data_IF_910920300230
#
_entry.id   IF_910920300230
#
_cell.length_a   1.000
_cell.length_b   1.000
_cell.length_c   1.000
_cell.angle_alpha   90.00
_cell.angle_beta   90.00
_cell.angle_gamma   90.00
#
_symmetry.space_group_name_H-M   'P 1'
#
loop_
_entity.id
_entity.type
_entity.pdbx_description
1 polymer ?
#
# COMPACT_ATOMS: atom_id res chain seq x y z
N UNK A 1 -3.56 -22.22 11.04
CA UNK A 1 -2.73 -22.17 9.67
C UNK A 1 -1.46 -23.15 10.62
N UNK A 2 -0.91 -24.31 10.06
CA UNK A 2 0.29 -25.18 10.43
C UNK A 2 1.22 -24.73 9.66
N UNK A 3 2.28 -24.22 9.64
CA UNK A 3 4.02 -24.41 8.68
C UNK A 3 4.21 -25.21 8.17
N UNK A 4 4.05 -26.32 8.21
CA UNK A 4 4.26 -27.94 8.18
C UNK A 4 3.61 -28.24 6.83
N UNK A 5 2.20 -27.88 6.60
CA UNK A 5 1.16 -28.57 5.87
C UNK A 5 1.83 -27.89 4.03
N UNK A 6 2.14 -26.52 4.42
CA UNK A 6 2.67 -25.50 3.69
C UNK A 6 3.16 -26.09 2.26
N UNK A 7 2.95 -25.66 0.87
CA UNK A 7 3.19 -25.96 -0.29
C UNK A 7 4.59 -25.39 -0.56
N UNK A 8 5.65 -25.37 -1.67
CA UNK A 8 6.68 -24.89 -1.40
C UNK A 8 6.57 -23.49 -2.16
N UNK A 9 5.28 -23.13 -2.52
CA UNK A 9 5.14 -21.85 -2.97
C UNK A 9 4.60 -21.12 -2.00
N UNK A 10 3.83 -21.49 -1.37
CA UNK A 10 3.12 -20.92 0.29
C UNK A 10 4.69 -20.95 1.33
N UNK A 11 5.65 -21.70 1.35
CA UNK A 11 7.27 -21.94 1.93
C UNK A 11 7.79 -20.12 1.83
N UNK A 12 7.45 -20.43 0.40
CA UNK A 12 8.51 -19.12 -0.28
C UNK A 12 7.83 -17.17 -0.52
N UNK A 13 6.17 -17.53 -0.51
CA UNK A 13 5.80 -16.42 -0.15
C UNK A 13 6.05 -16.06 1.44
N UNK A 14 5.79 -17.08 2.49
CA UNK A 14 6.04 -17.01 3.68
C UNK A 14 7.52 -16.48 4.50
N UNK A 15 8.58 -16.89 3.41
CA UNK A 15 9.59 -16.38 3.83
C UNK A 15 9.74 -14.99 3.22
N UNK A 16 9.15 -14.85 1.92
CA UNK A 16 9.49 -13.09 1.46
C UNK A 16 8.81 -12.13 2.21
N UNK A 17 7.21 -12.88 3.39
CA UNK A 17 6.64 -11.82 4.12
C UNK A 17 7.28 -11.46 5.19
N UNK A 18 7.91 -12.68 5.50
CA UNK A 18 9.03 -12.62 6.91
C UNK A 18 9.42 -11.77 7.18
N UNK A 19 11.01 -11.70 6.03
CA UNK A 19 11.77 -11.26 5.36
C UNK A 19 12.14 -9.67 5.40
N UNK A 20 10.50 -9.06 4.72
CA UNK A 20 10.28 -7.82 4.90
C UNK A 20 9.73 -7.47 5.85
N UNK A 21 9.46 -8.14 6.55
CA UNK A 21 8.53 -7.81 8.01
C UNK A 21 9.74 -7.26 9.09
N UNK A 22 10.71 -8.51 8.98
CA UNK A 22 11.91 -8.28 9.84
C UNK A 22 13.24 -6.45 9.52
N UNK A 23 12.91 -6.66 7.98
CA UNK A 23 13.17 -5.21 7.53
C UNK A 23 13.02 -3.70 8.08
N UNK A 24 11.44 -3.93 8.58
CA UNK A 24 10.53 -3.09 8.74
C UNK A 24 9.99 -2.65 10.37
N UNK A 25 10.05 -4.12 10.87
CA UNK A 25 9.48 -3.42 11.69
C UNK A 25 9.90 -2.67 13.18
N UNK A 26 11.20 -2.85 12.96
CA UNK A 26 11.73 -1.39 13.75
C UNK A 26 11.56 -0.12 14.07
N UNK A 27 11.00 0.37 12.46
CA UNK A 27 10.17 1.66 12.30
C UNK A 27 8.70 1.78 12.44
N UNK A 28 8.34 0.92 12.15
CA UNK A 28 6.74 0.52 12.26
C UNK A 28 6.25 -0.17 13.55
N UNK A 29 6.75 -0.37 14.16
CA UNK A 29 6.89 -0.10 15.79
C UNK A 29 6.17 0.76 16.11
N UNK A 30 6.82 2.26 15.69
CA UNK A 30 6.95 2.94 16.47
C UNK A 30 5.91 4.46 15.78
N UNK A 31 5.60 3.80 14.34
CA UNK A 31 4.61 4.68 13.08
C UNK A 31 3.40 4.67 14.00
N UNK A 32 2.33 5.67 13.33
CA UNK A 32 1.48 6.21 13.85
C UNK A 32 0.53 5.65 12.32
N UNK A 33 -0.23 4.75 13.01
CA UNK A 33 -1.81 4.14 12.00
C UNK A 33 -2.44 4.89 12.12
N UNK A 34 -2.58 5.76 10.35
CA UNK A 34 -3.55 6.46 10.08
C UNK A 34 -4.56 5.81 9.07
N UNK A 35 -6.22 5.99 9.69
CA UNK A 35 -6.97 5.52 9.17
C UNK A 35 -6.95 6.50 7.46
N UNK A 36 -7.39 5.53 6.26
CA UNK A 36 -7.70 6.35 5.09
C UNK A 36 -8.66 6.11 4.75
N UNK A 37 -10.15 7.22 4.36
CA UNK A 37 -10.89 7.40 3.72
C UNK A 37 -11.14 6.76 2.67
N UNK A 38 -11.34 5.94 1.96
CA UNK A 38 -11.65 5.03 0.45
C UNK A 38 -13.34 5.56 0.48
N UNK A 39 -13.29 5.67 -0.87
CA UNK A 39 -14.88 6.15 -1.26
C UNK A 39 -15.88 4.92 -1.91
N UNK A 40 -14.55 3.39 -1.91
CA UNK A 40 -15.83 2.78 -1.82
C UNK A 40 -15.42 1.87 -0.30
N UNK A 41 -16.75 1.72 0.23
CA UNK A 41 -16.88 1.22 1.53
C UNK A 41 -15.86 -0.25 1.82
N UNK A 42 -16.09 -1.10 0.82
CA UNK A 42 -15.26 -2.28 0.31
C UNK A 42 -14.05 -2.66 0.84
N UNK A 43 -13.36 -1.50 0.52
CA UNK A 43 -11.99 -0.83 1.05
C UNK A 43 -11.54 -0.45 1.97
N UNK A 44 -11.04 -1.35 3.14
CA UNK A 44 -9.89 -0.70 4.22
C UNK A 44 -8.82 -0.10 4.18
N UNK A 45 -8.75 0.50 4.39
CA UNK A 45 -6.94 1.67 4.07
C UNK A 45 -6.50 1.89 5.37
N UNK A 46 -5.15 1.70 5.20
CA UNK A 46 -4.60 1.86 6.68
C UNK A 46 -3.20 3.13 6.00
N UNK A 47 -2.64 4.06 6.19
CA UNK A 47 -1.23 4.60 6.47
C UNK A 47 -0.15 4.43 7.91
N UNK A 48 0.86 3.98 7.63
CA UNK A 48 1.12 3.58 8.85
C UNK A 48 2.88 4.66 8.38
N UNK A 49 2.94 5.38 9.22
CA UNK A 49 4.03 6.81 9.23
C UNK A 49 4.84 7.02 10.42
N UNK A 50 6.19 7.30 9.87
CA UNK A 50 7.17 7.59 11.02
C UNK A 50 6.75 9.20 11.42
N UNK A 51 7.29 9.30 12.74
CA UNK A 51 6.65 10.22 13.27
C UNK A 51 6.80 11.38 12.50
N UNK A 52 8.51 11.61 11.94
CA UNK A 52 9.47 11.93 11.12
C UNK A 52 8.69 12.76 9.62
N UNK A 53 7.79 12.09 9.63
CA UNK A 53 6.81 11.81 8.10
C UNK A 53 7.74 11.77 7.02
N UNK A 54 9.11 11.13 7.21
CA UNK A 54 10.17 11.14 6.04
C UNK A 54 9.82 9.83 5.36
N UNK A 55 8.66 8.60 5.97
CA UNK A 55 8.70 7.22 5.53
C UNK A 55 7.09 7.13 5.77
N UNK A 56 6.55 6.65 5.27
CA UNK A 56 5.35 5.66 5.49
C UNK A 56 4.95 3.94 4.36
N UNK A 57 4.08 3.26 4.74
CA UNK A 57 3.49 2.47 4.14
C UNK A 57 2.15 2.30 4.17
N UNK A 58 1.58 1.94 3.16
CA UNK A 58 -0.02 1.96 2.85
C UNK A 58 -0.40 0.78 3.06
N UNK A 59 -1.22 0.10 3.31
CA UNK A 59 -2.31 -1.18 3.43
C UNK A 59 -3.36 -0.75 2.61
N UNK A 60 -4.12 -1.53 1.70
CA UNK A 60 -5.23 -1.33 1.17
C UNK A 60 -5.65 -2.75 0.79
N UNK A 61 -6.94 -2.97 1.90
CA UNK A 61 -7.53 -4.46 1.41
C UNK A 61 -8.55 -4.32 1.04
N UNK A 62 -9.23 -5.14 0.02
CA UNK A 62 -10.73 -5.11 -0.25
C UNK A 62 -11.23 -6.42 0.54
N UNK A 63 -11.99 -6.12 1.49
CA UNK A 63 -13.31 -6.82 2.85
C UNK A 63 -14.12 -7.24 2.02
N UNK A 64 -14.44 -6.48 0.57
CA UNK A 64 -15.85 -7.16 -0.19
C UNK A 64 -15.67 -6.63 -1.59
N UNK A 65 -16.70 -7.39 -2.24
CA UNK A 65 -16.73 -7.20 -3.84
C UNK A 65 -17.39 -5.55 -3.75
N UNK A 66 -16.51 -4.56 -4.63
CA UNK A 66 -16.96 -3.31 -4.74
C UNK A 66 -18.56 -3.36 -5.58
N UNK A 67 -19.22 -2.74 -5.21
CA UNK A 67 -20.33 -1.55 -6.09
C UNK A 67 -19.86 -1.12 -7.13
N UNK A 68 -18.55 -0.62 -7.51
CA UNK A 68 -17.91 0.48 -8.18
C UNK A 68 -17.79 -0.22 -9.63
N UNK A 69 -18.04 0.40 -10.84
CA UNK A 69 -17.15 -0.32 -11.64
C UNK A 69 -16.37 0.14 -12.37
N UNK A 70 -15.46 1.36 -11.10
CA UNK A 70 -14.33 1.83 -11.68
C UNK A 70 -13.66 2.22 -10.51
N UNK A 71 -12.12 2.07 -10.09
CA UNK A 71 -11.74 2.41 -8.56
C UNK A 71 -11.66 3.72 -8.78
N UNK A 72 -11.74 4.20 -7.37
CA UNK A 72 -11.27 5.26 -7.00
C UNK A 72 -10.26 5.66 -6.72
N UNK A 73 -9.30 6.63 -6.78
CA UNK A 73 -8.50 6.67 -6.42
C UNK A 73 -8.35 7.26 -4.58
N UNK A 74 -7.43 6.51 -4.13
CA UNK A 74 -7.24 6.83 -2.40
C UNK A 74 -6.34 7.39 -2.05
N UNK A 75 -6.67 8.51 -1.52
CA UNK A 75 -5.76 9.61 -1.13
C UNK A 75 -5.38 9.05 0.45
N UNK A 76 -3.65 9.75 0.71
CA UNK A 76 -3.09 9.97 1.48
C UNK A 76 -3.53 10.82 2.63
N UNK A 77 -2.41 10.91 3.53
CA UNK A 77 -3.05 11.75 4.60
C UNK A 77 -1.71 11.98 5.90
N UNK A 78 -1.52 13.47 6.25
CA UNK A 78 -0.62 13.95 7.11
C UNK A 78 0.33 13.54 6.35
N UNK A 79 0.84 14.14 5.17
CA UNK A 79 1.88 13.70 4.40
C UNK A 79 2.60 15.49 4.32
N UNK A 80 3.79 15.97 4.37
CA UNK A 80 4.01 17.32 3.66
C UNK A 80 3.66 17.64 2.38
N UNK A 81 3.20 18.70 2.54
CA UNK A 81 2.54 19.11 1.20
C UNK A 81 3.91 19.60 0.21
N UNK A 82 4.59 20.18 0.79
CA UNK A 82 5.63 20.28 -0.17
C UNK A 82 6.91 19.50 -0.77
N UNK A 83 7.35 18.55 0.72
CA UNK A 83 8.18 17.15 0.08
C UNK A 83 7.69 16.71 -1.24
N UNK A 84 8.46 15.57 -2.07
CA UNK A 84 8.82 14.85 -2.66
C UNK A 84 8.66 13.37 -2.72
N UNK A 85 7.65 12.57 -2.30
CA UNK A 85 7.80 11.06 -2.16
C UNK A 85 8.04 10.15 -3.25
N UNK A 86 8.63 9.08 -3.14
CA UNK A 86 9.26 8.14 -4.13
C UNK A 86 7.89 6.91 -3.96
N UNK A 87 6.84 6.38 -4.22
CA UNK A 87 6.17 5.44 -4.26
C UNK A 87 6.04 4.28 -5.25
N UNK A 88 5.73 3.57 -4.95
CA UNK A 88 5.47 1.87 -5.49
C UNK A 88 5.46 0.64 -4.56
N UNK A 89 4.52 0.07 -5.53
CA UNK A 89 4.28 -1.41 -4.80
C UNK A 89 5.40 -2.09 -4.50
N UNK A 90 5.33 -2.89 -3.36
CA UNK A 90 5.61 -4.11 -2.50
C UNK A 90 5.75 -5.15 -3.28
N UNK A 91 4.35 -5.41 -3.44
CA UNK A 91 3.59 -6.83 -4.12
C UNK A 91 3.21 -6.74 -5.31
N UNK A 92 4.27 -6.11 -6.27
CA UNK A 92 3.71 -5.67 -7.87
C UNK A 92 3.73 -6.90 -8.54
N UNK A 93 4.04 -8.33 -8.30
CA UNK A 93 4.12 -9.56 -8.92
C UNK A 93 2.22 -9.60 -8.79
N UNK A 94 1.87 -9.70 -7.60
CA UNK A 94 0.43 -9.93 -6.94
C UNK A 94 -0.97 -9.10 -8.06
N UNK A 95 -0.50 -7.63 -8.42
CA UNK A 95 -1.16 -6.67 -9.27
C UNK A 95 -2.01 -7.19 -10.29
N UNK A 96 -3.32 -7.22 -10.20
CA UNK A 96 -4.12 -8.08 -11.24
C UNK A 96 -3.79 -7.08 -12.42
N UNK A 97 -3.68 -7.60 -13.91
CA UNK A 97 -4.38 -6.88 -15.13
C UNK A 97 -5.95 -6.49 -15.14
N UNK A 98 -5.43 -5.53 -15.43
CA UNK A 98 -6.32 -4.22 -15.53
C UNK A 98 -7.34 -4.28 -16.65
N UNK A 99 -8.55 -3.95 -16.87
CA UNK A 99 -9.41 -4.49 -17.85
C UNK A 99 -9.13 -2.52 -18.92
N UNK A 100 -8.57 -1.84 -18.41
CA UNK A 100 -8.65 -0.45 -18.41
C UNK A 100 -7.41 0.66 -17.78
N UNK A 101 -7.23 1.26 -18.85
CA UNK A 101 -6.00 2.20 -18.10
C UNK A 101 -4.23 1.52 -17.95
N UNK A 102 -3.48 2.17 -18.21
CA UNK A 102 -1.87 1.70 -18.00
C UNK A 102 -1.63 2.51 -16.73
N UNK A 103 -1.55 2.13 -15.38
CA UNK A 103 -1.11 3.28 -14.51
C UNK A 103 0.29 3.33 -14.54
N UNK A 104 1.31 4.26 -14.62
CA UNK A 104 2.93 3.80 -14.60
C UNK A 104 3.05 3.33 -13.24
N UNK A 105 2.10 3.22 -12.13
CA UNK A 105 2.56 2.30 -10.64
C UNK A 105 2.98 1.49 -10.87
N UNK A 106 2.17 0.79 -12.09
CA UNK A 106 2.30 -0.93 -12.19
C UNK A 106 3.82 -1.30 -12.89
N UNK A 107 4.47 -0.36 -13.78
CA UNK A 107 5.56 -0.77 -14.59
C UNK A 107 6.79 0.25 -13.61
N UNK A 108 6.48 1.15 -12.95
CA UNK A 108 7.55 1.62 -11.97
C UNK A 108 7.05 2.28 -10.59
N UNK A 109 7.83 2.90 -9.68
CA UNK A 109 7.94 3.97 -9.09
C UNK A 109 7.67 5.07 -9.60
N UNK A 110 7.23 5.62 -8.98
CA UNK A 110 6.24 7.69 -9.21
C UNK A 110 7.41 8.39 -7.98
N UNK A 111 7.23 9.69 -8.65
CA UNK A 111 7.55 10.46 -7.67
C UNK A 111 6.77 11.94 -7.88
N UNK A 112 5.83 12.33 -6.79
CA UNK A 112 5.14 12.80 -6.68
C UNK A 112 4.98 14.16 -4.89
N UNK A 113 4.02 14.83 -5.30
CA UNK A 113 4.34 15.91 -4.21
C UNK A 113 3.73 15.01 -2.99
N UNK A 114 3.51 15.54 -1.35
CA UNK A 114 2.73 15.27 -0.32
C UNK A 114 1.17 15.77 -0.68
N UNK A 115 1.18 16.98 -0.89
CA UNK A 115 0.22 17.70 -1.66
C UNK A 115 -0.89 17.22 -3.08
N UNK A 116 -0.23 16.48 -3.59
CA UNK A 116 -0.42 15.44 -4.64
C UNK A 116 -1.24 14.16 -4.65
N UNK A 117 -0.51 13.82 -3.49
CA UNK A 117 -1.30 12.75 -2.91
C UNK A 117 -2.54 12.45 -1.66
N UNK A 118 -2.12 13.44 -1.06
CA UNK A 118 -3.64 13.66 -0.31
C UNK A 118 -4.41 14.42 -1.39
N UNK A 119 -4.76 15.00 -2.27
CA UNK A 119 -5.58 15.39 -2.81
C UNK A 119 -6.28 14.58 -4.10
N UNK A 120 -5.43 14.24 -5.15
CA UNK A 120 -5.35 12.91 -6.21
C UNK A 120 -5.18 11.99 -5.80
N UNK A 121 -4.59 11.45 -4.67
CA UNK A 121 -4.69 10.03 -4.68
C UNK A 121 -3.93 8.98 -5.56
N UNK A 122 -3.74 7.48 -5.07
CA UNK A 122 -2.97 6.55 -5.73
C UNK A 122 -4.06 5.88 -6.83
#
# INVERSE_FOLDING_TARGET
MDPRELDTREAAVLRQVTAWWKANRDWMAGADILRLDSADPAVLAEQQMTREGDRFLVFAGKAATSAQISPRPLRLTALDPLARYRIGFLNRADIPALSRGEPILKTGPIEVSGAWLMHHGL
#
